data_IF_307575331516
#
_entry.id   IF_307575331516
#
_cell.length_a   1.000
_cell.length_b   1.000
_cell.length_c   1.000
_cell.angle_alpha   90.00
_cell.angle_beta   90.00
_cell.angle_gamma   90.00
#
_symmetry.space_group_name_H-M   'P 1'
#
loop_
_entity.id
_entity.type
_entity.pdbx_description
1 polymer ?
#
# COMPACT_ATOMS: atom_id res chain seq x y z
N UNK A 1 -36.86 -56.72 -3.73
CA UNK A 1 -36.68 -55.40 -2.92
C UNK A 1 -36.59 -54.15 -4.18
N UNK A 2 -37.24 -53.46 -4.82
CA UNK A 2 -37.39 -52.12 -5.05
C UNK A 2 -36.65 -51.10 -4.71
N UNK A 3 -35.31 -50.75 -4.41
CA UNK A 3 -34.96 -49.53 -3.72
C UNK A 3 -35.14 -48.25 -4.71
N UNK A 4 -36.24 -47.51 -4.33
CA UNK A 4 -36.42 -45.88 -4.79
C UNK A 4 -35.24 -45.19 -4.94
N UNK A 5 -34.67 -44.74 -5.75
CA UNK A 5 -33.80 -43.85 -5.83
C UNK A 5 -34.61 -42.36 -6.15
N UNK A 6 -34.82 -41.79 -5.01
CA UNK A 6 -35.21 -40.01 -5.06
C UNK A 6 -34.38 -39.38 -6.06
N UNK A 7 -35.42 -38.86 -6.76
CA UNK A 7 -35.19 -37.46 -7.69
C UNK A 7 -34.64 -36.02 -6.92
N UNK A 8 -33.47 -35.67 -6.64
CA UNK A 8 -33.01 -34.62 -5.69
C UNK A 8 -32.90 -33.62 -7.07
N UNK A 9 -34.05 -32.62 -7.21
CA UNK A 9 -34.70 -31.72 -8.09
C UNK A 9 -33.82 -30.15 -7.86
N UNK A 10 -32.56 -29.81 -8.65
CA UNK A 10 -31.23 -29.28 -8.28
C UNK A 10 -32.22 -27.60 -8.65
N UNK A 11 -33.12 -26.90 -7.51
CA UNK A 11 -34.04 -25.79 -7.57
C UNK A 11 -32.60 -24.98 -8.36
N UNK A 12 -32.74 -24.51 -9.33
CA UNK A 12 -31.53 -22.93 -9.99
C UNK A 12 -32.69 -21.88 -9.18
N UNK A 13 -31.92 -21.43 -8.57
CA UNK A 13 -32.62 -20.23 -7.79
C UNK A 13 -32.10 -19.40 -7.21
N UNK A 14 -30.81 -18.70 -8.26
CA UNK A 14 -30.03 -17.50 -7.83
C UNK A 14 -30.41 -16.61 -8.56
N UNK A 15 -31.34 -16.06 -8.34
CA UNK A 15 -31.71 -14.29 -8.76
C UNK A 15 -31.10 -13.54 -7.99
N UNK A 16 -30.06 -13.27 -8.55
CA UNK A 16 -29.11 -12.12 -8.26
C UNK A 16 -29.01 -10.67 -9.03
N UNK A 17 -30.19 -10.61 -8.28
CA UNK A 17 -30.52 -9.06 -8.59
C UNK A 17 -29.52 -8.00 -8.60
N UNK A 18 -28.62 -7.40 -9.50
CA UNK A 18 -27.84 -6.47 -9.21
C UNK A 18 -28.00 -5.02 -8.56
N UNK A 19 -27.97 -5.96 -7.35
CA UNK A 19 -28.05 -4.69 -5.85
C UNK A 19 -26.34 -3.72 -6.04
N UNK A 20 -26.70 -2.77 -6.25
CA UNK A 20 -25.69 -1.85 -6.09
C UNK A 20 -25.16 -1.56 -4.67
N UNK A 21 -24.20 -2.34 -3.63
CA UNK A 21 -24.28 -1.24 -2.09
C UNK A 21 -23.98 -0.26 -2.48
N UNK A 22 -24.57 0.76 -1.89
CA UNK A 22 -24.46 1.83 -1.47
C UNK A 22 -23.50 2.21 -0.50
N UNK A 23 -22.21 2.86 -1.91
CA UNK A 23 -20.91 3.08 -0.64
C UNK A 23 -21.09 4.89 -0.33
N UNK A 24 -21.68 5.08 0.30
CA UNK A 24 -21.34 6.51 0.92
C UNK A 24 -21.12 7.03 2.23
N UNK A 25 -20.03 6.72 3.13
CA UNK A 25 -19.58 7.69 4.50
C UNK A 25 -19.84 9.07 3.68
N UNK A 26 -21.39 8.94 4.35
CA UNK A 26 -22.36 10.78 4.66
C UNK A 26 -21.21 11.28 5.36
N UNK A 27 -19.95 12.26 5.19
CA UNK A 27 -19.59 12.48 6.15
C UNK A 27 -20.72 13.90 6.69
N UNK A 28 -21.21 14.04 7.55
CA UNK A 28 -22.19 15.34 8.23
C UNK A 28 -21.46 16.12 8.26
N UNK A 29 -21.18 16.87 7.11
CA UNK A 29 -20.34 18.34 7.09
C UNK A 29 -21.90 19.16 7.66
N UNK A 30 -20.79 19.94 8.96
CA UNK A 30 -22.20 20.40 9.58
C UNK A 30 -22.54 21.92 8.98
N UNK A 31 -23.59 22.35 9.12
CA UNK A 31 -24.08 23.54 8.41
C UNK A 31 -23.22 24.15 7.82
N UNK A 32 -23.46 24.32 6.34
CA UNK A 32 -22.98 24.96 5.58
C UNK A 32 -23.32 26.72 5.60
N UNK A 33 -22.16 27.56 6.51
CA UNK A 33 -22.08 28.47 6.63
C UNK A 33 -22.52 29.43 5.38
N UNK A 34 -23.05 30.12 5.16
CA UNK A 34 -23.55 31.57 3.69
C UNK A 34 -21.62 32.68 3.83
N UNK A 35 -21.03 32.21 2.64
CA UNK A 35 -20.30 32.93 2.90
C UNK A 35 -20.77 34.95 2.49
N UNK A 36 -20.51 35.77 3.20
CA UNK A 36 -21.05 37.53 2.64
C UNK A 36 -20.48 37.60 1.39
N UNK A 37 -20.93 38.44 0.87
CA UNK A 37 -20.57 38.15 -0.80
C UNK A 37 -19.47 38.92 -0.89
N UNK A 38 -18.44 39.70 -0.35
CA UNK A 38 -17.44 40.35 -0.44
C UNK A 38 -16.65 39.01 0.19
N UNK A 39 -16.65 38.38 0.62
CA UNK A 39 -15.71 36.72 0.78
C UNK A 39 -15.67 36.05 -0.70
N UNK A 40 -17.25 35.74 -0.90
CA UNK A 40 -16.93 34.89 -2.12
C UNK A 40 -16.39 36.02 -3.50
N UNK A 41 -16.67 36.91 -3.58
CA UNK A 41 -15.64 37.78 -4.35
C UNK A 41 -14.69 37.68 -4.57
N UNK A 42 -13.90 37.75 -3.20
CA UNK A 42 -12.71 37.86 -2.89
C UNK A 42 -11.60 36.11 -3.46
N UNK A 43 -12.83 35.06 -2.99
CA UNK A 43 -12.68 33.53 -3.27
C UNK A 43 -12.99 33.40 -5.00
N UNK A 44 -13.70 33.48 -5.29
CA UNK A 44 -13.20 33.66 -6.72
C UNK A 44 -12.06 34.48 -7.87
N UNK A 45 -12.01 35.62 -6.91
CA UNK A 45 -10.62 36.24 -7.65
C UNK A 45 -9.51 35.45 -7.51
N UNK A 46 -9.52 35.04 -6.45
CA UNK A 46 -8.15 34.29 -6.15
C UNK A 46 -7.94 32.94 -7.34
N UNK A 47 -9.86 31.99 -7.44
CA UNK A 47 -9.76 30.84 -7.67
C UNK A 47 -9.02 31.13 -9.54
N UNK A 48 -9.54 32.47 -10.01
CA UNK A 48 -9.18 32.91 -11.56
C UNK A 48 -7.71 33.06 -11.76
N UNK A 49 -7.51 33.67 -10.58
CA UNK A 49 -5.79 33.85 -10.42
C UNK A 49 -5.32 32.34 -10.43
N UNK A 50 -5.68 31.42 -10.49
CA UNK A 50 -4.32 29.91 -10.40
C UNK A 50 -3.85 29.62 -8.74
N UNK A 51 -4.37 30.93 -8.00
CA UNK A 51 -3.84 29.98 -6.61
C UNK A 51 -4.35 29.07 -6.25
N UNK A 52 -3.51 27.87 -5.48
CA UNK A 52 -3.98 26.79 -5.06
C UNK A 52 -5.02 26.55 -4.17
N UNK A 53 -6.01 25.88 -4.59
CA UNK A 53 -7.03 25.92 -3.62
C UNK A 53 -6.50 25.18 -1.90
N UNK A 54 -6.13 24.52 -1.96
CA UNK A 54 -5.94 24.65 -0.42
C UNK A 54 -5.42 25.95 0.23
N UNK A 55 -4.36 26.83 -0.69
CA UNK A 55 -4.39 27.98 -0.11
C UNK A 55 -5.22 28.91 0.13
N UNK A 56 -6.37 28.94 -0.88
CA UNK A 56 -7.56 29.81 -0.52
C UNK A 56 -8.18 29.33 0.67
N UNK A 57 -8.65 28.13 0.59
CA UNK A 57 -9.25 27.43 1.78
C UNK A 57 -8.51 27.62 3.20
N UNK A 58 -7.41 27.91 2.77
CA UNK A 58 -6.80 28.32 4.68
C UNK A 58 -6.58 29.89 4.52
N UNK A 59 -6.38 30.50 3.53
CA UNK A 59 -6.91 31.80 3.40
C UNK A 59 -8.01 32.48 4.25
N UNK A 60 -9.18 31.90 3.47
CA UNK A 60 -10.45 32.64 4.10
C UNK A 60 -11.34 31.21 5.12
N UNK A 61 -10.24 30.33 5.68
CA UNK A 61 -10.90 29.68 6.31
C UNK A 61 -12.13 28.90 5.67
N UNK A 62 -12.69 28.51 5.02
CA UNK A 62 -13.94 27.67 4.01
C UNK A 62 -13.72 26.65 3.86
N UNK A 63 -14.27 25.64 3.94
CA UNK A 63 -14.26 24.10 3.76
C UNK A 63 -14.07 24.20 2.40
N UNK A 64 -14.00 22.97 1.65
CA UNK A 64 -14.10 22.85 -0.46
C UNK A 64 -15.50 23.08 -0.10
N UNK A 65 -16.40 22.24 0.06
CA UNK A 65 -17.43 22.32 0.22
C UNK A 65 -18.31 23.36 -0.57
N UNK A 66 -17.84 24.69 0.84
CA UNK A 66 -18.31 26.11 0.31
C UNK A 66 -17.23 26.67 -0.67
N UNK A 67 -16.33 26.35 -0.94
CA UNK A 67 -15.56 27.19 -2.18
C UNK A 67 -16.39 27.05 -3.36
N UNK A 68 -16.73 25.52 -3.45
CA UNK A 68 -17.07 24.67 -5.10
C UNK A 68 -18.73 25.21 -5.07
N UNK A 69 -19.28 25.30 -3.79
CA UNK A 69 -20.42 25.61 -4.27
C UNK A 69 -20.66 27.37 -4.39
N UNK A 70 -19.87 27.90 -3.79
CA UNK A 70 -19.62 29.32 -4.44
C UNK A 70 -19.10 30.01 -6.02
N UNK A 71 -18.17 29.01 -6.19
CA UNK A 71 -17.96 29.02 -7.82
C UNK A 71 -19.14 28.54 -8.49
N UNK A 72 -19.48 27.14 -8.55
CA UNK A 72 -20.76 26.68 -9.03
C UNK A 72 -21.94 27.92 -9.15
N UNK A 73 -22.19 28.40 -7.64
CA UNK A 73 -23.34 29.43 -8.11
C UNK A 73 -22.97 30.58 -8.75
N UNK A 74 -21.73 31.27 -9.02
CA UNK A 74 -21.46 31.84 -9.96
C UNK A 74 -20.79 31.68 -11.10
N UNK A 75 -21.69 30.64 -11.36
CA UNK A 75 -21.02 29.98 -12.59
C UNK A 75 -19.42 29.91 -13.31
N UNK A 76 -18.33 29.67 -11.98
CA UNK A 76 -17.38 29.63 -12.40
C UNK A 76 -17.26 28.12 -12.65
N UNK A 77 -17.01 27.22 -13.90
CA UNK A 77 -16.75 25.96 -13.30
C UNK A 77 -15.63 25.38 -12.74
N UNK A 78 -15.16 24.54 -12.17
CA UNK A 78 -14.58 24.12 -10.95
C UNK A 78 -13.31 23.35 -11.61
N UNK A 79 -13.35 23.17 -13.48
CA UNK A 79 -12.48 23.06 -14.26
C UNK A 79 -10.56 23.75 -14.31
N UNK A 80 -10.50 23.72 -13.25
CA UNK A 80 -8.93 23.95 -13.43
C UNK A 80 -7.91 22.68 -14.06
N UNK A 81 -7.92 22.74 -15.20
CA UNK A 81 -6.65 21.77 -15.75
C UNK A 81 -5.95 21.48 -14.53
N UNK A 82 -5.74 20.34 -14.24
CA UNK A 82 -5.15 20.13 -13.47
C UNK A 82 -3.67 19.89 -13.63
N UNK A 83 -2.99 20.74 -13.32
CA UNK A 83 -1.82 21.89 -14.04
C UNK A 83 -1.10 20.72 -13.84
N UNK A 84 -0.41 19.57 -13.47
CA UNK A 84 -0.09 18.55 -13.80
C UNK A 84 -0.33 17.34 -14.15
N UNK A 85 0.06 16.90 -15.53
CA UNK A 85 -0.30 15.98 -16.30
C UNK A 85 0.30 14.77 -15.37
N UNK A 86 -0.46 13.88 -15.35
CA UNK A 86 0.21 12.57 -14.51
C UNK A 86 1.82 12.47 -15.20
N UNK A 87 2.68 11.90 -14.03
CA UNK A 87 4.21 11.47 -14.71
C UNK A 87 3.68 10.57 -15.18
N UNK A 88 4.21 10.27 -16.57
CA UNK A 88 4.33 9.39 -17.41
C UNK A 88 5.43 8.55 -16.95
N UNK A 89 5.59 6.76 -16.82
CA UNK A 89 6.71 6.79 -16.53
C UNK A 89 7.50 5.80 -17.61
N UNK A 90 8.55 5.97 -17.81
CA UNK A 90 9.40 5.69 -19.07
C UNK A 90 9.80 4.23 -19.27
N UNK A 91 9.99 2.95 -19.70
CA UNK A 91 10.15 1.79 -19.70
C UNK A 91 11.74 1.64 -19.01
N UNK A 92 12.85 2.66 -19.14
CA UNK A 92 14.03 2.78 -18.51
C UNK A 92 13.76 2.74 -17.31
N UNK A 93 13.08 4.16 -16.83
CA UNK A 93 12.62 4.32 -15.58
C UNK A 93 12.01 2.85 -14.63
N UNK A 94 11.35 2.23 -15.07
CA UNK A 94 10.44 0.80 -14.79
C UNK A 94 11.45 -0.10 -14.18
N UNK A 95 12.22 -0.49 -15.44
CA UNK A 95 13.41 -1.40 -15.39
C UNK A 95 14.99 -0.76 -13.92
N UNK A 96 15.07 0.20 -13.66
CA UNK A 96 15.42 1.28 -12.65
C UNK A 96 15.26 0.25 -11.41
N UNK A 97 13.67 1.57 -11.27
CA UNK A 97 12.76 0.52 -10.49
C UNK A 97 13.30 -0.39 -9.72
N UNK A 98 12.43 -1.58 -10.87
CA UNK A 98 12.45 -2.87 -10.76
C UNK A 98 14.19 -3.68 -10.52
N UNK A 99 14.94 -2.86 -10.83
CA UNK A 99 16.45 -3.47 -10.61
C UNK A 99 16.66 -3.15 -8.98
N UNK A 100 16.64 -1.85 -8.62
CA UNK A 100 16.69 -1.06 -7.19
C UNK A 100 15.64 -2.00 -6.15
N UNK A 101 14.71 -2.40 -6.67
CA UNK A 101 13.86 -3.28 -5.99
C UNK A 101 14.34 -4.16 -5.51
N UNK A 102 14.96 -5.05 -6.60
CA UNK A 102 15.61 -6.11 -6.87
C UNK A 102 16.88 -6.63 -5.57
N UNK A 103 17.76 -5.30 -5.66
CA UNK A 103 18.73 -5.08 -4.68
C UNK A 103 17.90 -4.92 -3.00
N UNK A 104 17.05 -4.64 -3.22
CA UNK A 104 16.25 -4.10 -1.83
C UNK A 104 15.80 -3.34 -1.56
N UNK A 105 16.24 -2.27 -2.44
CA UNK A 105 15.67 -0.83 -2.00
C UNK A 105 14.61 -0.16 -1.24
N UNK A 106 14.51 0.37 -0.59
CA UNK A 106 13.00 0.66 0.16
C UNK A 106 12.18 1.66 -0.34
N UNK A 107 10.89 2.57 -0.58
CA UNK A 107 10.33 3.49 -0.91
C UNK A 107 10.99 4.81 -1.20
N UNK A 108 11.74 4.99 0.07
CA UNK A 108 12.47 6.30 0.11
C UNK A 108 14.21 6.26 -0.45
N UNK A 109 14.25 5.01 -0.45
CA UNK A 109 15.59 4.64 -2.07
C UNK A 109 14.61 5.38 -3.34
N UNK A 110 13.89 4.72 -3.55
CA UNK A 110 13.38 5.01 -4.99
C UNK A 110 12.72 6.10 -4.94
N UNK A 111 12.28 7.01 -4.27
CA UNK A 111 12.28 8.40 -4.06
C UNK A 111 12.82 9.01 -4.66
N UNK A 112 14.63 8.90 -3.39
CA UNK A 112 15.48 9.54 -3.90
C UNK A 112 16.24 9.47 -5.53
N UNK A 113 15.90 8.30 -5.84
CA UNK A 113 16.53 7.36 -7.06
C UNK A 113 16.24 8.61 -8.18
N UNK A 114 14.78 8.67 -8.14
CA UNK A 114 13.52 8.88 -9.13
C UNK A 114 13.13 10.12 -9.45
N UNK A 115 13.75 11.12 -8.58
CA UNK A 115 13.10 12.51 -8.16
C UNK A 115 11.41 12.56 -8.24
N UNK A 116 10.87 11.46 -7.29
CA UNK A 116 9.46 11.36 -7.47
C UNK A 116 8.73 11.28 -6.02
N UNK A 117 7.93 11.59 -5.36
CA UNK A 117 7.41 11.31 -4.31
C UNK A 117 7.04 9.98 -4.17
N UNK A 118 6.39 9.36 -3.05
CA UNK A 118 6.67 7.73 -2.13
C UNK A 118 5.25 7.51 -3.30
N UNK A 119 4.16 8.58 -3.31
CA UNK A 119 2.81 7.91 -4.16
C UNK A 119 3.38 7.68 -5.29
N UNK A 120 4.00 8.87 -6.15
CA UNK A 120 4.23 8.84 -7.44
C UNK A 120 5.08 7.32 -7.45
N UNK A 121 5.91 7.08 -6.97
CA UNK A 121 6.78 5.55 -6.73
C UNK A 121 5.91 4.54 -6.99
N UNK A 122 4.63 4.25 -5.58
CA UNK A 122 3.89 3.61 -5.52
C UNK A 122 2.93 2.84 -6.76
N UNK A 123 2.56 4.07 -7.39
CA UNK A 123 1.96 4.45 -8.57
C UNK A 123 2.74 3.41 -9.78
N UNK A 124 3.96 3.42 -9.75
CA UNK A 124 4.82 3.33 -10.82
C UNK A 124 4.92 1.72 -10.28
N UNK A 125 5.28 1.27 -8.96
CA UNK A 125 5.12 -0.23 -8.63
C UNK A 125 3.76 -1.15 -9.17
N UNK A 126 2.47 -0.68 -8.94
CA UNK A 126 1.39 -0.69 -9.08
C UNK A 126 1.36 -1.58 -10.77
N UNK A 127 1.65 -0.01 -11.86
CA UNK A 127 1.65 -0.35 -13.08
C UNK A 127 2.81 -1.55 -13.53
N UNK A 128 3.91 -1.76 -12.73
CA UNK A 128 4.92 -2.85 -12.97
C UNK A 128 4.51 -4.25 -12.64
N UNK A 129 3.63 -4.53 -11.59
CA UNK A 129 2.75 -5.52 -11.06
C UNK A 129 1.83 -5.88 -12.05
N UNK A 130 0.63 -4.75 -12.49
CA UNK A 130 0.41 -5.61 -13.94
C UNK A 130 0.45 -5.30 -14.85
N UNK A 131 1.85 -5.05 -15.40
CA UNK A 131 2.33 -5.25 -16.44
C UNK A 131 2.81 -6.87 -16.19
N UNK A 132 2.98 -7.62 -14.65
CA UNK A 132 3.62 -8.49 -14.75
C UNK A 132 4.86 -9.06 -14.10
N UNK A 133 5.31 -7.55 -14.11
CA UNK A 133 6.20 -8.01 -13.18
C UNK A 133 6.31 -8.03 -11.93
N UNK A 134 6.93 -9.11 -11.56
CA UNK A 134 7.07 -9.55 -9.92
C UNK A 134 8.15 -8.85 -9.05
N UNK A 135 7.39 -7.37 -8.65
CA UNK A 135 8.11 -6.92 -7.64
C UNK A 135 7.87 -7.15 -6.33
N UNK A 136 9.37 -7.57 -5.97
CA UNK A 136 8.96 -8.28 -4.30
C UNK A 136 8.50 -6.69 -3.61
N UNK A 137 7.39 -7.14 -2.58
CA UNK A 137 7.37 -6.69 -1.36
C UNK A 137 8.04 -6.54 -0.89
N UNK A 138 9.06 -5.62 -0.31
CA UNK A 138 10.35 -5.54 0.75
C UNK A 138 9.46 -4.76 1.73
N UNK A 139 8.37 -5.47 2.29
CA UNK A 139 8.11 -5.41 3.96
C UNK A 139 9.34 -5.29 4.85
N UNK A 140 10.13 -5.19 5.58
CA UNK A 140 11.01 -5.31 6.38
C UNK A 140 10.48 -6.47 7.07
N UNK A 141 9.20 -6.42 7.69
CA UNK A 141 9.13 -7.58 8.55
C UNK A 141 7.32 -7.94 8.04
N UNK A 142 7.62 -9.70 7.98
CA UNK A 142 6.21 -10.04 7.88
C UNK A 142 5.48 -10.34 9.15
N UNK A 143 4.99 -10.43 9.88
CA UNK A 143 4.05 -11.15 11.16
C UNK A 143 3.25 -11.94 10.92
N UNK A 144 2.89 -13.16 11.10
CA UNK A 144 1.50 -13.97 10.61
C UNK A 144 0.92 -14.11 11.90
N UNK A 145 -0.37 -14.43 11.93
CA UNK A 145 -1.19 -14.89 12.85
C UNK A 145 -0.75 -15.76 13.95
N UNK A 146 -0.04 -16.43 13.68
CA UNK A 146 0.78 -17.39 14.88
C UNK A 146 1.79 -16.43 15.37
N UNK A 147 2.18 -15.45 15.16
CA UNK A 147 2.96 -14.81 16.14
C UNK A 147 4.88 -15.44 15.47
N UNK A 148 4.84 -15.53 14.22
CA UNK A 148 6.24 -16.08 13.41
C UNK A 148 6.31 -14.78 12.38
N UNK A 149 7.44 -14.23 12.81
CA UNK A 149 7.78 -13.24 12.08
C UNK A 149 8.96 -13.41 10.89
N UNK A 150 8.53 -12.98 9.33
CA UNK A 150 9.79 -13.47 8.69
C UNK A 150 10.11 -12.24 7.62
N UNK A 151 11.30 -11.85 7.41
CA UNK A 151 12.20 -10.83 7.02
C UNK A 151 12.70 -10.99 5.55
N UNK A 152 12.40 -10.15 5.05
CA UNK A 152 13.39 -10.04 3.54
C UNK A 152 14.14 -10.01 3.68
N UNK A 153 15.10 -10.71 2.70
CA UNK A 153 16.88 -10.31 2.76
C UNK A 153 17.00 -10.17 1.19
N UNK A 154 18.35 -9.38 1.31
CA UNK A 154 18.76 -9.01 -0.17
C UNK A 154 19.65 -9.96 -0.93
N UNK A 155 19.08 -10.01 -2.21
CA UNK A 155 19.63 -11.25 -3.01
C UNK A 155 21.05 -11.76 -3.25
N UNK A 156 22.02 -10.43 -2.72
CA UNK A 156 23.41 -10.54 -2.42
C UNK A 156 23.70 -10.62 -1.20
N UNK A 157 22.44 -10.90 -0.43
CA UNK A 157 23.05 -11.41 1.21
C UNK A 157 23.24 -12.97 0.96
N UNK A 158 24.30 -13.33 1.68
CA UNK A 158 25.05 -14.60 1.73
C UNK A 158 23.54 -15.58 2.69
N UNK A 159 23.45 -14.69 3.02
CA UNK A 159 22.43 -16.28 3.91
C UNK A 159 21.29 -16.32 3.39
N UNK A 160 20.65 -15.29 2.23
CA UNK A 160 19.80 -16.01 1.17
C UNK A 160 19.72 -17.22 1.02
N UNK A 161 20.33 -18.11 0.83
CA UNK A 161 20.59 -19.49 0.61
C UNK A 161 19.07 -20.03 1.22
N UNK A 162 19.04 -19.37 2.85
CA UNK A 162 17.76 -20.01 4.07
C UNK A 162 16.76 -19.67 3.50
N UNK A 163 16.42 -18.75 2.54
CA UNK A 163 15.63 -17.69 1.77
C UNK A 163 14.06 -18.96 1.81
N UNK A 164 12.82 -18.71 1.81
CA UNK A 164 11.97 -19.47 0.77
C UNK A 164 11.88 -18.62 -0.71
N UNK A 165 10.63 -19.61 -1.26
CA UNK A 165 10.47 -19.02 -2.63
C UNK A 165 10.48 -17.21 -2.97
N UNK A 166 9.62 -16.97 -1.80
CA UNK A 166 9.41 -15.14 -2.02
C UNK A 166 10.55 -14.69 -1.17
N UNK A 167 11.37 -15.40 -1.09
CA UNK A 167 12.63 -14.58 -0.70
C UNK A 167 12.78 -14.25 0.57
N UNK A 168 12.07 -14.84 1.72
CA UNK A 168 12.18 -14.66 2.74
C UNK A 168 12.49 -15.52 3.89
N UNK A 169 13.11 -14.89 4.95
CA UNK A 169 13.79 -15.96 5.71
C UNK A 169 12.94 -16.14 7.17
N UNK A 170 12.23 -16.82 7.96
CA UNK A 170 12.12 -16.39 9.35
C UNK A 170 13.22 -15.55 10.32
N UNK A 171 12.88 -14.87 10.71
CA UNK A 171 13.39 -13.92 11.61
C UNK A 171 14.15 -14.59 12.75
N UNK A 172 13.58 -15.45 13.65
CA UNK A 172 14.19 -16.30 14.12
C UNK A 172 15.76 -17.06 13.54
N UNK A 173 15.18 -17.46 12.50
CA UNK A 173 16.57 -18.58 11.72
C UNK A 173 17.55 -17.72 10.91
N UNK A 174 17.02 -15.95 10.66
CA UNK A 174 17.98 -15.35 10.20
C UNK A 174 18.60 -14.40 11.30
N UNK A 175 18.31 -14.21 12.43
CA UNK A 175 19.26 -13.72 13.44
C UNK A 175 19.97 -14.55 14.07
N UNK A 176 19.52 -16.36 13.93
CA UNK A 176 20.48 -16.87 15.06
C UNK A 176 21.79 -17.12 13.87
N UNK A 177 21.41 -17.18 12.87
CA UNK A 177 22.39 -17.39 11.94
C UNK A 177 23.36 -16.30 11.57
N UNK A 178 22.96 -15.07 11.64
CA UNK A 178 23.66 -14.44 11.78
C UNK A 178 24.90 -13.92 13.31
N UNK A 179 24.12 -14.58 14.18
CA UNK A 179 25.09 -15.27 15.33
C UNK A 179 26.47 -15.96 15.35
N UNK A 180 25.87 -16.80 14.49
CA UNK A 180 26.59 -17.79 14.39
C UNK A 180 27.71 -17.46 13.16
N UNK A 181 27.47 -16.44 12.26
CA UNK A 181 28.40 -16.06 11.07
C UNK A 181 28.21 -16.91 9.82
N UNK A 182 27.11 -18.23 9.83
CA UNK A 182 26.70 -19.14 8.83
C UNK A 182 25.41 -19.01 8.95
N UNK A 183 24.90 -19.81 7.71
CA UNK A 183 23.35 -20.21 7.29
C UNK A 183 23.60 -21.46 8.19
N UNK A 184 22.18 -21.48 8.23
CA UNK A 184 21.76 -22.81 9.21
C UNK A 184 21.39 -24.34 8.55
N UNK A 185 21.49 -24.98 8.77
CA UNK A 185 21.18 -26.36 7.86
C UNK A 185 20.02 -26.49 7.78
N UNK A 186 20.03 -27.83 7.06
CA UNK A 186 18.38 -28.07 6.63
C UNK A 186 17.59 -28.72 8.26
N UNK A 187 18.90 -29.36 9.13
CA UNK A 187 18.68 -29.84 9.96
C UNK A 187 18.55 -29.58 11.33
N UNK A 188 19.25 -28.04 11.71
CA UNK A 188 19.33 -26.77 12.71
C UNK A 188 17.56 -26.63 12.84
N UNK A 189 16.99 -26.50 13.88
CA UNK A 189 15.80 -25.27 14.18
C UNK A 189 16.32 -24.95 15.42
N UNK A 190 15.62 -23.65 15.16
CA UNK A 190 15.67 -22.28 15.85
C UNK A 190 14.50 -22.53 17.16
N UNK A 191 14.43 -22.65 18.29
CA UNK A 191 13.62 -22.67 19.07
C UNK A 191 13.89 -21.05 20.14
N UNK A 192 12.65 -20.53 20.85
CA UNK A 192 12.68 -19.81 21.40
C UNK A 192 12.41 -20.32 22.84
N UNK A 193 13.38 -19.77 23.87
CA UNK A 193 13.57 -20.04 25.71
C UNK A 193 12.22 -19.94 25.98
N UNK A 194 11.54 -18.26 25.81
CA UNK A 194 10.42 -18.03 26.71
C UNK A 194 9.06 -18.42 26.22
N UNK A 195 8.91 -19.25 24.53
CA UNK A 195 7.95 -19.83 24.27
C UNK A 195 7.65 -18.61 22.93
N UNK A 196 7.47 -17.42 23.68
CA UNK A 196 7.00 -16.13 22.53
C UNK A 196 8.04 -16.03 21.39
N UNK A 197 6.91 -15.92 20.15
CA UNK A 197 7.65 -16.26 18.78
C UNK A 197 7.42 -15.07 18.06
N UNK A 198 7.09 -13.96 19.28
CA UNK A 198 7.60 -12.61 18.25
C UNK A 198 9.11 -11.73 19.15
N UNK A 199 9.71 -12.84 20.19
CA UNK A 199 10.84 -12.22 20.55
C UNK A 199 12.18 -12.78 20.00
N UNK A 200 12.12 -12.46 19.00
CA UNK A 200 13.64 -13.07 18.13
C UNK A 200 14.93 -12.63 18.87
N UNK A 201 15.19 -11.67 19.95
CA UNK A 201 15.87 -11.87 20.71
C UNK A 201 17.43 -12.80 21.09
N UNK A 202 18.91 -12.53 20.51
CA UNK A 202 19.78 -13.42 20.49
C UNK A 202 20.17 -14.08 21.27
N UNK A 203 19.70 -13.79 23.03
CA UNK A 203 19.48 -14.77 24.03
C UNK A 203 18.46 -15.07 24.38
N UNK A 204 17.41 -14.83 23.58
CA UNK A 204 16.12 -16.01 23.36
C UNK A 204 15.88 -17.08 22.69
N UNK A 205 16.88 -16.91 21.96
CA UNK A 205 17.03 -18.19 20.51
C UNK A 205 18.12 -19.33 21.17
N UNK A 206 17.47 -20.83 20.63
CA UNK A 206 18.22 -22.13 20.63
C UNK A 206 18.09 -22.46 19.15
N UNK A 207 19.76 -22.79 18.94
CA UNK A 207 19.76 -23.56 17.20
C UNK A 207 19.97 -25.00 18.50
N UNK A 208 19.16 -26.07 17.60
CA UNK A 208 19.29 -27.63 17.97
C UNK A 208 19.45 -28.10 16.34
N UNK A 209 19.97 -29.34 16.32
CA UNK A 209 20.60 -30.06 15.15
C UNK A 209 19.51 -31.16 15.80
N UNK A 210 18.81 -31.80 14.97
CA UNK A 210 17.94 -32.68 14.86
C UNK A 210 16.87 -33.19 13.40
#
# INVERSE_FOLDING_TARGET
>A
MAGHRADVEVSDGLGRSAGVLPHTRRHRYGNSVSLSAEVQAAVIAAYKANEPVNSIMQRFHIAPRALYSTLRDHGVAPNREFVRPPRVWTYAELDQITALRRRGATLADLESAMHASEETVREALVLLKEAGHRVPVHTERLVRRDGTASVWVAVDDPLRVMANRSGRIPEARLVAARVLGRPLTRNERVFHRNGDRTDCSPANLIVRSG
#
